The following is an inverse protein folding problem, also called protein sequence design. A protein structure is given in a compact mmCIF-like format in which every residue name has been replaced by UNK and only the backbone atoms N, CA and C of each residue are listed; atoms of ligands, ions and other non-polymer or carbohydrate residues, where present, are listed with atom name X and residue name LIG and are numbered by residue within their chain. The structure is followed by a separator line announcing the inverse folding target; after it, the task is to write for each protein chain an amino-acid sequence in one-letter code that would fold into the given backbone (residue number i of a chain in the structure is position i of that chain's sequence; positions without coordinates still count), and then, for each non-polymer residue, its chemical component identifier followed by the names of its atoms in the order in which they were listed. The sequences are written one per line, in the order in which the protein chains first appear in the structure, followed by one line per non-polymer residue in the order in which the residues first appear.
data_IF_813581646935
#
_entry.id   IF_813581646935
#
_cell.length_a   1.000
_cell.length_b   1.000
_cell.length_c   1.000
_cell.angle_alpha   90.00
_cell.angle_beta   90.00
_cell.angle_gamma   90.00
#
_symmetry.space_group_name_H-M   'P 1'
#
loop_
_entity.id
_entity.type
_entity.pdbx_description
1 polymer ?
#
# COMPACT_ATOMS: atom_id res chain seq x y z
N UNK A 1 -52.01 -44.97 6.86
CA UNK A 1 -51.30 -43.81 5.91
C UNK A 1 -51.82 -42.23 6.56
N UNK A 2 -50.34 -41.84 7.06
CA UNK A 2 -50.06 -41.27 8.31
C UNK A 2 -48.99 -40.27 7.48
N UNK A 3 -49.34 -38.93 6.82
CA UNK A 3 -48.10 -38.10 7.21
C UNK A 3 -48.62 -36.26 7.98
N UNK A 4 -48.18 -35.60 8.51
CA UNK A 4 -48.37 -34.75 9.03
C UNK A 4 -47.52 -34.09 8.73
N UNK A 5 -47.49 -32.54 9.17
CA UNK A 5 -46.49 -31.61 8.43
C UNK A 5 -45.61 -31.29 9.60
N UNK A 6 -44.27 -31.18 8.43
CA UNK A 6 -43.12 -30.68 9.25
C UNK A 6 -42.83 -29.41 10.37
N UNK A 7 -42.28 -29.32 11.13
CA UNK A 7 -41.75 -27.85 11.81
C UNK A 7 -39.69 -28.23 12.02
N UNK A 8 -39.08 -27.75 11.16
CA UNK A 8 -37.79 -27.69 11.55
C UNK A 8 -36.83 -26.08 11.58
N UNK A 9 -37.80 -25.03 12.02
CA UNK A 9 -36.99 -23.87 11.93
C UNK A 9 -36.63 -23.24 13.62
N UNK A 10 -36.11 -24.39 14.02
CA UNK A 10 -35.57 -24.20 15.97
C UNK A 10 -34.12 -24.34 16.14
N UNK A 11 -33.46 -24.75 14.87
CA UNK A 11 -31.97 -24.87 15.39
C UNK A 11 -30.82 -23.47 15.03
N UNK A 12 -30.97 -22.41 15.15
CA UNK A 12 -30.65 -21.27 14.98
C UNK A 12 -30.66 -20.19 16.44
N UNK A 13 -30.86 -20.81 17.15
CA UNK A 13 -31.01 -19.64 18.45
C UNK A 13 -30.60 -20.10 19.67
N UNK A 14 -29.37 -21.18 19.87
CA UNK A 14 -28.94 -21.31 20.43
C UNK A 14 -27.29 -21.50 20.83
N UNK A 15 -26.42 -20.28 20.55
CA UNK A 15 -25.03 -20.21 20.44
C UNK A 15 -24.24 -18.86 21.12
N UNK A 16 -25.59 -18.09 21.62
CA UNK A 16 -25.48 -16.49 22.27
C UNK A 16 -25.51 -16.71 23.41
N UNK A 17 -25.49 -17.59 24.15
CA UNK A 17 -25.42 -17.39 25.86
C UNK A 17 -24.35 -18.86 26.71
N UNK A 18 -22.76 -17.94 26.60
CA UNK A 18 -22.22 -18.03 28.00
C UNK A 18 -20.57 -18.02 27.87
N UNK A 19 -20.04 -16.84 27.90
CA UNK A 19 -19.04 -16.95 28.88
C UNK A 19 -18.79 -15.31 29.31
N UNK A 20 -19.39 -15.05 30.75
CA UNK A 20 -18.17 -14.16 31.82
C UNK A 20 -17.87 -14.57 32.30
N UNK A 21 -16.14 -14.07 32.17
CA UNK A 21 -15.09 -14.38 33.72
C UNK A 21 -14.23 -13.27 33.30
N UNK A 22 -13.87 -12.61 34.48
CA UNK A 22 -13.07 -11.51 34.68
C UNK A 22 -12.16 -11.25 34.22
N UNK A 23 -11.31 -10.26 33.84
CA UNK A 23 -10.19 -9.53 33.68
C UNK A 23 -9.03 -9.87 34.52
N UNK A 24 -8.16 -9.84 34.26
CA UNK A 24 -6.80 -9.38 34.92
C UNK A 24 -6.09 -8.19 34.38
N UNK A 25 -6.08 -7.21 35.49
CA UNK A 25 -5.46 -6.02 35.04
C UNK A 25 -3.80 -6.35 35.21
N UNK A 26 -3.34 -5.94 33.63
CA UNK A 26 -1.70 -5.71 34.08
C UNK A 26 -1.59 -4.44 33.91
N UNK A 27 -0.41 -4.36 35.12
CA UNK A 27 0.69 -3.64 35.69
C UNK A 27 0.50 -2.89 35.17
N UNK A 28 1.02 -1.30 34.83
CA UNK A 28 1.73 -0.32 34.61
C UNK A 28 3.53 -0.70 34.88
N UNK A 29 4.62 -0.95 34.69
CA UNK A 29 5.70 -0.33 34.92
C UNK A 29 6.23 0.75 33.99
N UNK A 30 5.95 1.75 34.96
CA UNK A 30 6.32 3.29 34.75
C UNK A 30 8.12 2.94 35.66
N UNK A 31 9.18 2.67 34.39
CA UNK A 31 10.81 2.86 34.64
C UNK A 31 10.97 4.42 34.92
N UNK A 32 10.57 5.31 35.79
CA UNK A 32 11.52 6.77 35.84
C UNK A 32 12.92 6.46 36.66
N UNK A 33 13.44 7.12 35.92
CA UNK A 33 15.32 7.48 36.40
C UNK A 33 15.05 9.16 36.08
N UNK A 34 15.42 9.78 37.36
CA UNK A 34 15.68 11.12 37.35
C UNK A 34 17.13 11.21 37.38
N UNK A 35 17.44 12.65 36.92
CA UNK A 35 18.60 12.66 36.24
C UNK A 35 20.05 13.49 37.42
N UNK A 36 21.07 13.73 37.34
CA UNK A 36 22.29 13.92 37.96
C UNK A 36 22.16 15.46 37.58
N UNK A 37 22.33 16.57 38.66
CA UNK A 37 22.25 17.93 38.27
C UNK A 37 23.58 19.04 38.14
N UNK A 38 23.69 19.66 37.70
CA UNK A 38 24.89 20.54 37.66
C UNK A 38 26.09 20.92 36.60
N UNK A 39 26.38 22.19 36.47
CA UNK A 39 27.05 22.20 35.33
C UNK A 39 27.22 23.60 34.29
N UNK A 40 26.83 24.90 34.92
CA UNK A 40 26.59 25.88 34.21
C UNK A 40 27.85 26.21 33.88
N UNK A 41 28.15 26.76 32.30
CA UNK A 41 29.27 27.77 31.90
C UNK A 41 28.69 27.76 30.33
N UNK A 42 28.42 28.88 30.08
CA UNK A 42 28.42 29.45 28.39
C UNK A 42 29.26 28.80 27.47
N UNK A 43 28.42 29.15 25.94
CA UNK A 43 29.30 29.38 25.10
C UNK A 43 29.33 28.28 23.51
N UNK A 44 28.03 28.77 22.67
CA UNK A 44 28.73 28.93 21.20
C UNK A 44 27.92 27.42 20.44
N UNK A 45 27.24 27.47 19.42
CA UNK A 45 26.25 26.76 18.56
C UNK A 45 27.83 25.95 17.54
N UNK A 46 27.13 24.64 17.09
CA UNK A 46 28.25 24.08 16.14
C UNK A 46 28.19 23.80 14.86
N UNK A 47 28.86 23.98 14.37
CA UNK A 47 28.12 24.25 13.01
C UNK A 47 27.72 23.19 12.32
N UNK A 48 26.99 22.58 10.97
CA UNK A 48 26.90 21.18 10.57
C UNK A 48 28.06 20.89 9.23
N UNK A 49 28.38 19.38 9.78
CA UNK A 49 29.06 18.55 9.37
C UNK A 49 28.34 18.68 7.73
N UNK A 50 29.63 18.91 6.92
CA UNK A 50 29.53 18.97 5.11
C UNK A 50 29.98 17.48 5.17
N UNK A 51 29.06 16.71 4.54
CA UNK A 51 29.69 14.99 4.27
C UNK A 51 30.36 15.14 2.65
N UNK A 52 31.37 15.42 3.20
CA UNK A 52 32.65 14.56 1.31
C UNK A 52 32.60 13.13 1.79
N UNK A 53 31.99 12.54 0.70
CA UNK A 53 32.65 11.46 0.36
C UNK A 53 33.51 11.61 -1.14
N UNK A 54 34.74 11.00 -0.74
CA UNK A 54 35.70 10.97 -2.33
C UNK A 54 36.24 9.53 -2.00
N UNK A 55 36.62 8.67 -2.88
CA UNK A 55 38.05 7.63 -3.08
C UNK A 55 37.12 6.12 -3.20
N UNK A 56 36.57 6.49 -4.91
CA UNK A 56 37.59 5.02 -5.37
C UNK A 56 38.52 5.45 -6.28
N UNK A 57 39.27 4.54 -5.62
CA UNK A 57 40.65 4.27 -6.50
C UNK A 57 41.05 3.07 -6.87
N UNK A 58 40.96 2.52 -8.56
CA UNK A 58 41.08 1.44 -9.09
C UNK A 58 42.35 1.72 -10.63
N UNK A 59 43.54 1.68 -10.46
CA UNK A 59 44.19 0.46 -11.24
C UNK A 59 44.78 1.10 -12.79
N UNK A 60 45.98 1.19 -12.43
CA UNK A 60 47.43 0.65 -13.15
C UNK A 60 46.42 0.36 -14.28
N UNK A 61 47.47 0.37 -15.42
CA UNK A 61 49.12 0.88 -15.94
C UNK A 61 49.19 0.71 -18.22
N UNK A 62 49.90 1.70 -18.56
CA UNK A 62 49.91 1.68 -19.72
C UNK A 62 52.00 2.11 -19.50
N UNK A 63 52.94 1.92 -20.09
CA UNK A 63 54.08 2.40 -19.88
C UNK A 63 53.93 3.48 -20.97
N UNK A 64 55.23 4.21 -20.65
CA UNK A 64 55.81 5.52 -21.80
C UNK A 64 57.14 5.00 -22.21
N UNK A 65 57.36 5.42 -23.67
CA UNK A 65 58.39 5.10 -24.00
C UNK A 65 59.14 6.71 -24.50
N UNK A 66 60.52 6.87 -24.07
CA UNK A 66 61.19 8.37 -24.33
C UNK A 66 61.56 8.00 -25.69
N UNK A 67 60.89 9.46 -26.04
CA UNK A 67 61.62 9.93 -27.36
C UNK A 67 60.44 10.72 -28.36
N UNK A 68 59.25 10.89 -28.47
CA UNK A 68 58.65 11.57 -29.24
C UNK A 68 58.29 12.98 -29.04
N UNK A 69 58.65 14.13 -29.54
CA UNK A 69 58.35 15.59 -29.64
C UNK A 69 56.80 15.56 -29.72
N UNK A 70 55.96 16.24 -28.63
CA UNK A 70 54.71 16.28 -28.20
C UNK A 70 54.02 17.68 -29.07
N UNK A 71 53.87 17.40 -30.15
CA UNK A 71 53.11 18.60 -30.89
C UNK A 71 52.33 19.06 -30.06
N UNK A 72 52.46 20.55 -29.49
CA UNK A 72 51.25 21.22 -28.90
C UNK A 72 50.10 21.22 -29.63
N UNK A 73 49.43 20.91 -30.31
CA UNK A 73 48.11 20.93 -30.67
C UNK A 73 47.38 20.96 -29.19
N UNK A 74 46.91 21.82 -28.48
CA UNK A 74 45.80 21.69 -27.53
C UNK A 74 44.52 21.49 -28.24
N UNK A 75 43.48 20.88 -27.62
CA UNK A 75 41.90 20.56 -28.61
C UNK A 75 41.71 22.01 -27.56
N UNK A 76 41.84 23.23 -28.56
CA UNK A 76 40.43 23.68 -28.47
C UNK A 76 39.54 23.41 -29.66
N UNK A 77 38.27 23.65 -29.47
CA UNK A 77 37.46 22.63 -30.23
C UNK A 77 37.13 21.32 -29.47
N UNK A 78 36.05 20.30 -28.40
CA UNK A 78 34.84 20.88 -28.25
C UNK A 78 34.52 21.07 -26.54
N UNK A 79 34.81 22.03 -25.79
CA UNK A 79 33.79 22.43 -24.58
C UNK A 79 33.50 23.53 -24.50
N UNK A 80 32.57 23.24 -26.08
CA UNK A 80 30.95 23.98 -25.78
C UNK A 80 30.31 23.34 -24.25
N UNK A 81 30.75 24.11 -23.56
CA UNK A 81 29.45 23.87 -22.30
C UNK A 81 28.13 24.42 -22.35
N UNK A 82 27.37 23.13 -23.18
CA UNK A 82 26.34 23.33 -23.56
C UNK A 82 25.30 24.25 -22.64
N UNK A 83 25.09 25.23 -22.55
CA UNK A 83 24.16 26.02 -21.58
C UNK A 83 22.55 25.36 -21.90
N UNK A 84 21.88 24.55 -21.45
CA UNK A 84 20.98 23.66 -21.53
C UNK A 84 19.70 25.24 -20.98
N UNK A 85 20.23 26.32 -21.50
CA UNK A 85 19.16 27.29 -21.04
C UNK A 85 18.30 27.77 -21.98
N UNK A 86 17.73 27.25 -23.18
CA UNK A 86 17.31 27.08 -24.77
C UNK A 86 16.47 26.27 -24.72
N UNK A 87 16.32 24.74 -24.45
CA UNK A 87 15.28 23.85 -24.17
C UNK A 87 14.30 24.29 -23.43
N UNK A 88 13.22 24.00 -24.07
CA UNK A 88 12.16 23.90 -23.08
C UNK A 88 12.36 23.15 -21.92
N UNK A 89 12.94 23.24 -21.08
CA UNK A 89 12.73 22.23 -20.29
C UNK A 89 11.25 22.42 -19.66
N UNK A 90 10.10 21.38 -19.95
CA UNK A 90 8.95 20.95 -19.22
C UNK A 90 8.66 21.80 -17.70
N UNK A 91 7.95 22.73 -17.83
CA UNK A 91 7.94 23.14 -16.40
C UNK A 91 7.51 22.49 -15.28
N UNK A 92 8.14 22.22 -13.84
CA UNK A 92 7.96 21.25 -13.54
C UNK A 92 6.56 21.29 -12.93
N UNK A 93 5.54 20.79 -13.20
CA UNK A 93 4.17 20.52 -12.70
C UNK A 93 4.04 21.05 -11.76
N UNK A 94 4.10 22.58 -11.30
CA UNK A 94 3.36 23.04 -10.46
C UNK A 94 2.52 23.08 -9.29
N UNK A 95 2.48 21.68 -8.40
CA UNK A 95 1.55 20.96 -7.59
C UNK A 95 1.03 22.14 -7.37
N UNK A 96 0.16 22.59 -7.54
CA UNK A 96 -1.05 23.42 -7.01
C UNK A 96 -1.51 22.87 -5.33
N UNK A 97 -0.82 23.61 -3.82
CA UNK A 97 -0.65 23.07 -2.76
C UNK A 97 -2.25 23.62 -2.08
N UNK A 98 -3.51 22.78 -2.82
CA UNK A 98 -4.46 23.59 -2.13
C UNK A 98 -4.28 23.13 -0.32
N UNK A 99 -5.67 24.14 -0.32
CA UNK A 99 -5.42 24.28 0.95
C UNK A 99 -6.48 23.16 1.48
N UNK A 100 -6.30 22.77 2.84
CA UNK A 100 -7.24 21.68 3.60
C UNK A 100 -8.95 21.72 3.37
N UNK A 101 -9.88 21.35 3.60
CA UNK A 101 -11.04 21.69 3.74
C UNK A 101 -11.67 21.26 4.67
N UNK A 102 -10.56 20.45 5.51
CA UNK A 102 -11.14 20.43 6.88
C UNK A 102 -12.28 19.90 7.08
N UNK A 103 -12.53 18.95 6.27
CA UNK A 103 -14.32 18.45 6.18
C UNK A 103 -13.99 17.16 7.29
N UNK A 104 -14.48 16.95 8.17
CA UNK A 104 -14.71 16.04 9.57
C UNK A 104 -15.65 14.48 9.07
N UNK A 105 -16.22 14.76 8.00
CA UNK A 105 -17.44 13.68 7.61
C UNK A 105 -17.73 13.82 6.00
N UNK A 106 -18.19 12.85 5.78
CA UNK A 106 -18.60 12.65 4.25
C UNK A 106 -19.80 13.39 4.43
N UNK A 107 -19.79 13.97 2.86
CA UNK A 107 -20.83 14.82 2.66
C UNK A 107 -22.20 14.12 2.13
N UNK A 108 -23.47 14.56 2.47
CA UNK A 108 -24.77 13.50 2.13
C UNK A 108 -24.70 13.03 0.98
N UNK A 109 -24.83 11.33 1.07
CA UNK A 109 -24.80 10.28 -0.26
C UNK A 109 -22.95 10.05 -0.68
N UNK A 110 -22.54 10.73 0.06
CA UNK A 110 -20.99 10.39 -0.51
C UNK A 110 -20.14 9.69 0.92
N UNK A 111 -20.80 8.56 1.48
CA UNK A 111 -20.68 7.39 1.96
C UNK A 111 -19.90 6.44 1.58
N UNK A 112 -19.48 5.60 2.08
CA UNK A 112 -18.62 4.38 0.93
C UNK A 112 -19.93 3.72 1.50
N UNK A 113 -20.48 2.89 -0.19
CA UNK A 113 -21.09 2.04 -0.28
C UNK A 113 -20.94 0.42 -0.29
N UNK A 114 -20.77 -0.27 0.46
CA UNK A 114 -20.40 -2.12 0.52
C UNK A 114 -21.00 -2.88 -0.55
N UNK A 115 -22.04 -2.47 0.03
CA UNK A 115 -23.04 -3.65 -1.73
C UNK A 115 -22.22 -3.13 -2.86
N UNK A 116 -22.53 -1.65 -3.52
CA UNK A 116 -22.17 -0.99 -4.80
C UNK A 116 -20.45 -1.74 -5.04
N UNK A 117 -19.68 -1.53 -4.15
CA UNK A 117 -18.01 -1.82 -3.90
C UNK A 117 -18.37 -3.47 -4.19
N UNK A 118 -19.22 -4.27 -3.61
CA UNK A 118 -18.96 -5.88 -3.69
C UNK A 118 -19.37 -6.37 -4.94
N UNK A 119 -20.46 -5.43 -5.61
CA UNK A 119 -21.16 -6.09 -7.26
C UNK A 119 -20.06 -5.38 -7.96
N UNK A 120 -18.92 -4.57 -7.89
CA UNK A 120 -17.84 -4.33 -8.75
C UNK A 120 -16.87 -5.37 -8.73
N UNK A 121 -16.20 -5.61 -7.38
CA UNK A 121 -15.34 -7.01 -7.13
C UNK A 121 -15.91 -8.33 -7.39
N UNK A 122 -17.14 -8.46 -7.21
CA UNK A 122 -17.60 -9.92 -7.88
C UNK A 122 -17.96 -9.98 -9.53
N UNK A 123 -17.78 -9.21 -10.07
CA UNK A 123 -18.18 -8.65 -11.82
C UNK A 123 -16.96 -8.41 -12.21
N UNK A 124 -15.80 -8.02 -11.33
CA UNK A 124 -14.40 -7.63 -11.97
C UNK A 124 -13.73 -9.35 -11.95
N UNK A 125 -13.69 -10.07 -10.86
CA UNK A 125 -13.36 -11.15 -10.62
C UNK A 125 -14.15 -11.91 -11.45
N UNK A 126 -15.80 -12.16 -11.42
CA UNK A 126 -15.78 -12.92 -12.98
C UNK A 126 -15.49 -13.00 -14.06
N UNK A 127 -14.99 -11.67 -14.41
CA UNK A 127 -14.75 -11.42 -15.86
C UNK A 127 -13.36 -11.19 -16.11
N UNK A 128 -12.24 -11.63 -14.90
CA UNK A 128 -10.65 -11.72 -15.10
C UNK A 128 -10.66 -13.15 -14.85
N UNK A 129 -10.73 -14.23 -14.65
CA UNK A 129 -10.68 -15.01 -13.75
C UNK A 129 -11.71 -16.35 -14.25
N UNK A 130 -13.12 -15.68 -15.25
CA UNK A 130 -13.95 -17.11 -15.69
C UNK A 130 -13.23 -18.23 -16.35
N UNK A 131 -12.17 -17.69 -17.38
CA UNK A 131 -11.64 -18.54 -18.73
C UNK A 131 -10.21 -18.58 -18.30
N UNK A 132 -9.96 -18.02 -16.91
CA UNK A 132 -8.35 -18.00 -16.78
C UNK A 132 -7.53 -19.41 -15.78
N UNK A 133 -6.87 -20.46 -16.26
CA UNK A 133 -6.24 -21.31 -15.59
C UNK A 133 -5.00 -20.84 -14.74
N UNK A 134 -4.78 -21.67 -13.40
CA UNK A 134 -3.64 -21.53 -12.76
C UNK A 134 -2.59 -22.14 -12.89
N UNK A 135 -1.75 -21.07 -13.40
CA UNK A 135 -0.28 -21.53 -13.40
C UNK A 135 0.98 -20.87 -12.22
N UNK A 136 1.28 -21.75 -11.57
CA UNK A 136 2.41 -21.43 -10.97
C UNK A 136 3.43 -19.98 -10.95
N UNK A 137 3.81 -19.83 -12.08
CA UNK A 137 4.67 -19.07 -12.73
C UNK A 137 4.06 -17.82 -13.09
N UNK A 138 2.85 -17.94 -13.51
CA UNK A 138 2.35 -16.59 -13.73
C UNK A 138 1.65 -16.15 -12.80
N UNK A 139 1.07 -16.57 -11.64
CA UNK A 139 0.84 -16.61 -10.42
C UNK A 139 1.01 -15.18 -9.96
N UNK A 140 2.14 -14.58 -9.56
CA UNK A 140 1.73 -13.29 -8.69
C UNK A 140 1.74 -12.33 -9.70
N UNK A 141 2.21 -12.46 -10.93
CA UNK A 141 2.02 -11.08 -11.96
C UNK A 141 0.39 -10.96 -12.17
N UNK A 142 -0.34 -12.11 -12.08
CA UNK A 142 -1.98 -12.18 -12.45
C UNK A 142 -2.18 -11.68 -10.92
N UNK A 143 -2.02 -11.91 -9.79
CA UNK A 143 -2.24 -11.17 -8.42
C UNK A 143 -2.21 -9.78 -8.12
N UNK A 144 -1.09 -9.49 -9.09
CA UNK A 144 -0.55 -7.84 -9.01
C UNK A 144 -1.95 -7.04 -10.45
N UNK A 145 -1.57 -7.43 -11.20
CA UNK A 145 -2.53 -7.00 -12.20
C UNK A 145 -3.71 -6.77 -12.13
N UNK A 146 -4.48 -7.88 -11.65
CA UNK A 146 -6.29 -7.57 -10.45
C UNK A 146 -6.00 -7.38 -9.38
N UNK A 147 -5.20 -6.76 -8.29
CA UNK A 147 -5.24 -5.71 -7.49
C UNK A 147 -5.26 -4.45 -8.09
N UNK A 148 -4.29 -4.29 -9.04
CA UNK A 148 -4.52 -3.15 -9.70
C UNK A 148 -5.86 -2.63 -10.52
N UNK A 149 -6.18 -3.39 -10.85
CA UNK A 149 -7.80 -3.57 -11.90
C UNK A 149 -8.96 -3.68 -10.85
N UNK A 150 -8.74 -4.03 -9.45
CA UNK A 150 -9.98 -4.07 -8.46
C UNK A 150 -9.36 -2.67 -7.68
N UNK A 151 -8.20 -1.91 -7.46
CA UNK A 151 -8.34 -0.95 -7.06
C UNK A 151 -8.73 -0.03 -8.59
N UNK A 152 -8.97 0.18 -9.48
CA UNK A 152 -8.97 1.13 -10.58
C UNK A 152 -10.65 0.66 -10.49
N UNK A 153 -11.10 0.25 -10.76
CA UNK A 153 -13.19 -0.14 -10.62
C UNK A 153 -13.29 0.29 -9.25
N UNK A 154 -13.13 -0.09 -8.24
CA UNK A 154 -13.39 0.59 -6.98
C UNK A 154 -13.15 2.34 -6.88
N UNK A 155 -12.35 2.46 -7.63
CA UNK A 155 -11.91 4.34 -7.28
C UNK A 155 -12.86 4.86 -8.60
N UNK A 156 -13.56 3.82 -9.51
CA UNK A 156 -14.75 4.56 -10.03
C UNK A 156 -15.84 5.00 -9.07
N UNK A 157 -16.34 4.06 -8.12
CA UNK A 157 -17.43 4.10 -7.48
C UNK A 157 -17.30 4.65 -5.92
N UNK A 158 -16.21 4.54 -5.96
CA UNK A 158 -15.64 4.93 -4.68
C UNK A 158 -15.92 6.49 -4.46
N UNK A 159 -16.39 7.29 -3.55
CA UNK A 159 -16.26 8.73 -3.35
C UNK A 159 -14.73 9.08 -3.15
N UNK A 160 -14.51 10.57 -3.75
CA UNK A 160 -12.81 10.56 -4.12
C UNK A 160 -12.29 11.36 -2.61
N UNK A 161 -13.29 11.64 -1.89
CA UNK A 161 -12.33 11.53 -0.17
C UNK A 161 -11.96 10.00 0.80
N UNK A 162 -12.04 8.95 -0.07
CA UNK A 162 -11.72 7.91 0.56
C UNK A 162 -10.23 7.64 -0.22
N UNK A 163 -9.46 6.74 0.99
CA UNK A 163 -8.32 6.33 0.40
C UNK A 163 -8.79 4.61 0.29
N UNK A 164 -8.48 4.08 -0.74
CA UNK A 164 -8.37 3.06 -0.86
C UNK A 164 -7.32 1.60 -1.02
N UNK A 165 -7.16 0.38 0.41
CA UNK A 165 -6.32 -0.17 0.62
C UNK A 165 -7.34 -1.64 -0.19
N UNK A 166 -6.61 -2.33 -0.81
CA UNK A 166 -7.21 -3.13 -1.76
C UNK A 166 -6.33 -4.52 -1.89
N UNK A 167 -6.56 -5.66 -1.20
CA UNK A 167 -5.87 -6.83 -1.13
C UNK A 167 -6.41 -7.89 -2.06
N UNK A 168 -5.51 -8.74 -2.41
CA UNK A 168 -6.45 -9.90 -3.81
C UNK A 168 -5.50 -11.01 -2.99
N UNK A 169 -5.83 -12.57 -2.43
CA UNK A 169 -5.20 -13.17 -2.52
C UNK A 169 -5.85 -14.75 -3.86
N UNK A 170 -4.79 -14.96 -4.03
CA UNK A 170 -4.61 -16.10 -5.76
C UNK A 170 -4.21 -16.86 -5.33
N UNK A 171 -4.88 -18.53 -5.44
CA UNK A 171 -4.27 -19.56 -5.07
C UNK A 171 -4.93 -20.79 -5.81
N UNK A 172 -4.50 -22.15 -6.25
CA UNK A 172 -4.76 -22.61 -6.79
C UNK A 172 -5.91 -23.48 -5.84
N UNK A 173 -6.68 -24.21 -6.70
CA UNK A 173 -8.31 -24.87 -6.27
C UNK A 173 -7.47 -26.47 -6.45
N UNK A 174 -7.75 -26.80 -4.64
CA UNK A 174 -7.78 -27.97 -4.30
C UNK A 174 -8.66 -28.70 -3.17
N UNK A 175 -7.89 -29.75 -2.57
CA UNK A 175 -8.56 -30.20 -1.49
C UNK A 175 -7.92 -29.57 -0.35
N UNK A 176 -7.67 -28.10 -0.09
CA UNK A 176 -7.09 -27.27 0.86
C UNK A 176 -7.93 -26.18 1.57
N UNK A 177 -7.62 -25.93 2.57
CA UNK A 177 -8.78 -25.44 3.18
C UNK A 177 -7.60 -23.59 3.49
N UNK A 178 -8.53 -22.84 3.30
CA UNK A 178 -7.91 -21.31 3.57
C UNK A 178 -8.85 -20.51 4.07
N UNK A 179 -8.68 -19.80 5.77
CA UNK A 179 -8.91 -18.66 5.91
C UNK A 179 -8.66 -17.58 5.93
N UNK A 180 -8.87 -16.60 5.53
CA UNK A 180 -8.99 -14.82 5.44
C UNK A 180 -9.45 -14.30 6.37
N UNK A 181 -8.75 -13.68 7.41
CA UNK A 181 -9.40 -13.09 7.82
C UNK A 181 -8.86 -11.37 8.13
N UNK A 182 -9.44 -10.26 8.30
CA UNK A 182 -8.82 -8.83 8.78
C UNK A 182 -9.49 -8.15 9.86
N UNK A 183 -8.57 -7.33 10.71
CA UNK A 183 -8.91 -6.54 11.55
C UNK A 183 -7.97 -5.36 12.02
N UNK A 184 -8.90 -4.50 11.45
CA UNK A 184 -8.59 -2.88 11.67
C UNK A 184 -9.71 -2.06 13.38
N UNK A 185 -8.25 -0.91 13.43
CA UNK A 185 -8.98 0.25 14.32
C UNK A 185 -9.09 1.26 13.05
N UNK A 186 -10.37 1.61 12.90
CA UNK A 186 -10.89 2.86 12.08
C UNK A 186 -12.55 3.17 12.64
N UNK A 187 -12.32 4.68 12.17
CA UNK A 187 -14.06 4.80 12.68
C UNK A 187 -15.41 4.11 11.95
N UNK A 188 -16.02 3.37 12.91
CA UNK A 188 -17.13 2.54 12.44
C UNK A 188 -18.38 3.47 11.63
N UNK A 189 -18.43 4.93 11.88
CA UNK A 189 -19.33 5.76 11.05
C UNK A 189 -18.82 5.88 9.72
N UNK A 190 -17.74 6.37 9.63
CA UNK A 190 -17.37 6.39 7.98
C UNK A 190 -16.53 5.85 7.23
N UNK A 191 -15.50 4.89 7.93
CA UNK A 191 -14.61 3.94 6.86
C UNK A 191 -15.05 2.19 7.02
N UNK A 192 -15.16 1.61 6.26
CA UNK A 192 -15.78 0.48 5.71
C UNK A 192 -14.75 -0.35 5.12
N UNK A 193 -15.49 -2.02 4.82
CA UNK A 193 -14.52 -2.08 3.48
C UNK A 193 -15.54 -3.83 3.39
N UNK A 194 -15.69 -3.72 1.85
CA UNK A 194 -16.06 -4.95 0.89
C UNK A 194 -15.48 -6.30 0.45
N UNK A 195 -15.78 -7.31 1.07
CA UNK A 195 -15.04 -8.81 0.14
C UNK A 195 -15.84 -9.30 -0.94
N UNK A 196 -15.02 -10.10 -2.03
CA UNK A 196 -15.55 -10.66 -2.56
C UNK A 196 -14.60 -12.06 -3.09
N UNK A 197 -15.74 -13.20 -3.33
CA UNK A 197 -14.82 -14.51 -3.16
C UNK A 197 -15.05 -14.89 -4.92
N UNK A 198 -14.32 -15.28 -5.64
CA UNK A 198 -14.44 -16.06 -6.59
C UNK A 198 -13.50 -17.63 -6.91
N UNK A 199 -14.11 -18.64 -7.45
CA UNK A 199 -13.84 -19.89 -7.71
C UNK A 199 -14.01 -20.21 -8.95
N UNK A 200 -12.74 -21.39 -9.41
CA UNK A 200 -13.08 -21.70 -10.77
C UNK A 200 -12.67 -23.22 -11.04
N UNK A 201 -12.69 -24.42 -11.70
CA UNK A 201 -11.85 -25.47 -11.35
C UNK A 201 -11.07 -25.79 -11.16
N UNK A 202 -9.80 -24.50 -11.30
CA UNK A 202 -8.16 -24.40 -11.10
C UNK A 202 -7.65 -23.32 -10.07
N UNK A 203 -8.52 -22.80 -9.29
CA UNK A 203 -8.12 -21.63 -8.65
C UNK A 203 -9.40 -20.87 -8.24
N UNK A 204 -8.91 -20.20 -7.04
CA UNK A 204 -9.66 -19.68 -6.35
C UNK A 204 -9.24 -17.98 -5.95
N UNK A 205 -9.83 -16.92 -5.49
CA UNK A 205 -9.52 -15.73 -5.62
C UNK A 205 -10.16 -15.05 -4.56
N UNK A 206 -9.68 -14.15 -3.49
CA UNK A 206 -10.72 -13.62 -2.39
C UNK A 206 -10.00 -12.09 -2.75
N UNK A 207 -11.08 -11.00 -3.08
CA UNK A 207 -10.17 -9.47 -3.06
C UNK A 207 -11.73 -9.20 -1.91
N UNK A 208 -10.37 -7.85 -0.93
CA UNK A 208 -11.09 -7.20 0.04
C UNK A 208 -10.56 -5.97 -0.75
N UNK A 209 -11.58 -4.89 -0.12
CA UNK A 209 -11.09 -3.28 -0.65
C UNK A 209 -11.42 -2.82 0.67
N UNK A 210 -10.58 -1.92 1.35
CA UNK A 210 -11.17 -1.37 2.61
C UNK A 210 -10.82 0.22 2.05
N UNK A 211 -12.30 0.91 2.25
CA UNK A 211 -12.13 2.42 2.39
C UNK A 211 -11.78 3.25 3.36
N UNK A 212 -11.30 4.11 3.50
CA UNK A 212 -10.71 4.50 4.97
C UNK A 212 -10.68 5.89 4.45
N UNK A 213 -11.79 6.81 5.38
CA UNK A 213 -11.83 8.41 5.14
C UNK A 213 -11.05 9.04 5.33
N UNK A 214 -10.70 10.16 4.23
CA UNK A 214 -9.62 11.72 4.41
C UNK A 214 -10.20 12.45 4.74
N UNK A 215 -10.23 12.62 6.45
CA UNK A 215 -10.27 14.43 6.84
C UNK A 215 -9.67 15.51 6.29
#
# INVERSE_FOLDING_TARGET
MAEQPFPEMALLAQVLAADNTEAPSLRSTRRGSQPPARGTEEGKAPPLLSRRNSILSRRSSFGMVPGSRRPSIGPWMFHRRVSFSGLPIFQPILKTRLQNTYRMGPDKGCKFNVEQVQQVLEGTLASALGTTEYSPQGSATLAQSLTELVQSRAKEVVPPRYKLVCHVVLGQQGQQSLLVASQGLWDPETDNFASATFSNASLFAVATVHGVYFE
#
